data_IF_924760645240
#
_entry.id   IF_924760645240
#
_cell.length_a   1.000
_cell.length_b   1.000
_cell.length_c   1.000
_cell.angle_alpha   90.00
_cell.angle_beta   90.00
_cell.angle_gamma   90.00
#
_symmetry.space_group_name_H-M   'P 1'
#
loop_
_entity.id
_entity.type
_entity.pdbx_description
1 polymer ?
#
# COMPACT_ATOMS: atom_id res chain seq x y z
N UNK A 1 22.25 -14.74 -8.25
CA UNK A 1 23.00 -13.06 -7.93
C UNK A 1 23.37 -13.79 -5.73
N UNK A 2 24.78 -13.41 -5.54
CA UNK A 2 24.66 -13.56 -4.68
C UNK A 2 23.39 -11.90 -3.36
N UNK A 3 22.50 -12.27 -2.55
CA UNK A 3 22.25 -11.28 -1.91
C UNK A 3 23.16 -10.78 -0.81
N UNK A 4 22.80 -9.30 -0.57
CA UNK A 4 24.37 -8.77 0.32
C UNK A 4 23.07 -8.71 1.62
N UNK A 5 23.23 -8.01 2.81
CA UNK A 5 22.91 -8.15 3.97
C UNK A 5 22.90 -6.73 4.00
N UNK A 6 22.02 -5.83 4.40
CA UNK A 6 22.03 -4.56 4.65
C UNK A 6 22.57 -4.22 6.20
N UNK A 7 23.65 -2.80 5.94
CA UNK A 7 23.97 -2.59 7.13
C UNK A 7 23.65 -1.29 7.86
N UNK A 8 22.87 -1.97 9.03
CA UNK A 8 23.05 -1.11 10.15
C UNK A 8 24.10 -0.07 10.97
N UNK A 9 23.51 1.75 10.59
CA UNK A 9 24.73 1.96 11.25
C UNK A 9 24.21 2.60 12.69
N UNK A 10 23.05 2.66 12.79
CA UNK A 10 22.61 2.94 14.25
C UNK A 10 21.77 1.86 14.55
N UNK A 11 21.76 1.40 16.34
CA UNK A 11 20.81 0.62 16.82
C UNK A 11 20.72 1.14 17.72
N UNK A 12 18.63 1.17 17.90
CA UNK A 12 17.69 1.57 18.81
C UNK A 12 16.71 0.62 18.46
N UNK A 13 16.07 0.85 19.94
CA UNK A 13 14.76 -0.01 20.66
C UNK A 13 13.77 0.39 19.46
N UNK A 14 14.01 0.80 18.26
CA UNK A 14 12.28 1.68 18.14
C UNK A 14 12.34 0.77 16.83
N UNK A 15 11.03 1.25 15.87
CA UNK A 15 10.62 1.07 14.71
C UNK A 15 11.66 1.16 13.48
N UNK A 16 12.48 0.11 13.00
CA UNK A 16 13.04 0.27 11.67
C UNK A 16 12.88 1.24 11.07
N UNK A 17 13.69 2.42 10.64
CA UNK A 17 13.76 3.66 9.64
C UNK A 17 15.10 3.26 8.80
N UNK A 18 14.42 3.75 7.20
CA UNK A 18 15.63 3.56 6.40
C UNK A 18 16.51 4.37 6.92
N UNK A 19 16.53 5.53 7.33
CA UNK A 19 17.70 6.58 8.05
C UNK A 19 18.68 5.98 9.01
N UNK A 20 18.42 4.32 9.31
CA UNK A 20 19.49 3.92 10.44
C UNK A 20 20.15 2.64 9.86
N UNK A 21 20.08 2.70 8.28
CA UNK A 21 21.07 1.95 7.32
C UNK A 21 21.96 3.15 6.54
N UNK A 22 22.54 2.21 5.74
CA UNK A 22 23.72 2.84 5.10
C UNK A 22 22.82 3.69 3.98
N UNK A 23 23.50 4.41 2.88
CA UNK A 23 23.18 5.17 1.73
C UNK A 23 22.42 4.33 0.84
N UNK A 24 23.22 3.08 0.27
CA UNK A 24 22.88 2.32 -0.57
C UNK A 24 21.74 1.66 0.00
N UNK A 25 21.60 0.93 1.01
CA UNK A 25 20.13 0.51 1.78
C UNK A 25 19.19 1.44 1.67
N UNK A 26 19.37 2.84 1.71
CA UNK A 26 18.22 3.60 1.90
C UNK A 26 17.84 3.96 0.36
N UNK A 27 18.68 4.15 -0.19
CA UNK A 27 18.24 4.07 -1.45
C UNK A 27 17.30 3.36 -2.38
N UNK A 28 17.89 2.09 -1.82
CA UNK A 28 17.10 0.82 -2.27
C UNK A 28 15.55 1.03 -1.67
N UNK A 29 15.88 0.83 -0.23
CA UNK A 29 14.43 0.96 0.33
C UNK A 29 13.37 1.99 0.45
N UNK A 30 13.89 3.29 -1.01
CA UNK A 30 13.42 4.75 -1.65
C UNK A 30 12.58 4.08 -2.31
N UNK A 31 13.82 3.50 -3.28
CA UNK A 31 12.60 2.85 -5.02
C UNK A 31 12.05 1.46 -4.45
N UNK A 32 12.06 1.03 -3.47
CA UNK A 32 10.94 0.01 -3.53
C UNK A 32 9.48 0.71 -2.74
N UNK A 33 10.08 1.84 -2.22
CA UNK A 33 8.32 2.26 -1.59
C UNK A 33 7.74 2.52 -2.84
N UNK A 34 8.37 3.54 -3.65
CA UNK A 34 8.12 4.40 -4.83
C UNK A 34 7.09 3.54 -5.72
N UNK A 35 8.04 2.15 -6.35
CA UNK A 35 7.66 1.16 -6.70
C UNK A 35 6.11 0.66 -5.85
N UNK A 36 6.14 0.10 -4.59
CA UNK A 36 4.92 -0.45 -3.81
C UNK A 36 3.85 0.98 -3.58
N UNK A 37 4.33 1.97 -4.01
CA UNK A 37 3.01 3.10 -3.92
C UNK A 37 2.45 2.94 -5.53
N UNK A 38 3.29 3.01 -6.62
CA UNK A 38 2.89 2.71 -7.66
C UNK A 38 1.58 1.43 -8.02
N UNK A 39 2.19 0.32 -7.94
CA UNK A 39 1.69 -0.94 -7.64
C UNK A 39 0.14 -0.23 -6.57
N UNK A 40 0.14 -0.51 -5.80
CA UNK A 40 -1.30 0.52 -4.84
C UNK A 40 -1.86 1.09 -5.77
N UNK A 41 -1.58 2.09 -6.14
CA UNK A 41 -2.24 3.00 -7.06
C UNK A 41 -2.62 2.58 -8.34
N UNK A 42 -2.49 1.58 -9.34
CA UNK A 42 -2.52 1.54 -10.15
C UNK A 42 -2.99 -0.28 -10.28
N UNK A 43 -2.61 -0.99 -9.55
CA UNK A 43 -3.04 -2.47 -9.44
C UNK A 43 -4.29 -2.81 -8.51
N UNK A 44 -3.86 -2.82 -7.19
CA UNK A 44 -4.73 -2.89 -6.40
C UNK A 44 -4.82 -1.85 -5.13
N UNK A 45 -5.69 -1.06 -4.99
CA UNK A 45 -5.52 0.21 -4.07
C UNK A 45 -6.25 -0.47 -2.59
N UNK A 46 -6.50 -1.13 -2.35
CA UNK A 46 -7.09 -1.84 -0.87
C UNK A 46 -7.05 -3.34 -0.83
N UNK A 47 -5.77 -3.44 -1.29
CA UNK A 47 -5.21 -4.97 -1.37
C UNK A 47 -4.90 -5.38 0.06
N UNK A 48 -5.92 -7.19 -0.32
CA UNK A 48 -5.82 -7.83 0.76
C UNK A 48 -4.44 -8.41 1.06
N UNK A 49 -3.94 -9.62 2.52
CA UNK A 49 -3.04 -9.48 2.89
C UNK A 49 -2.07 -10.31 2.08
N UNK A 50 -2.58 -11.23 0.73
CA UNK A 50 -1.87 -11.96 -0.19
C UNK A 50 -1.19 -11.10 -1.24
N UNK A 51 -2.43 -10.17 -1.48
CA UNK A 51 -2.21 -9.09 -2.60
C UNK A 51 -0.95 -8.10 -1.87
N UNK A 52 -0.68 -8.04 -0.77
CA UNK A 52 0.10 -7.08 -0.15
C UNK A 52 1.58 -7.84 -0.06
N UNK A 53 1.66 -8.86 -0.29
CA UNK A 53 2.81 -9.47 0.07
C UNK A 53 2.95 -9.86 -1.70
N UNK A 54 2.62 -10.27 -2.26
CA UNK A 54 2.92 -9.71 -4.39
C UNK A 54 3.48 -8.57 -4.32
N UNK A 55 3.09 -7.89 -4.24
CA UNK A 55 2.68 -6.24 -4.68
C UNK A 55 4.22 -5.75 -3.78
N UNK A 56 4.83 -6.31 -2.94
CA UNK A 56 5.79 -5.87 -2.08
C UNK A 56 6.91 -7.05 -2.75
N UNK A 57 6.31 -8.22 -2.98
CA UNK A 57 7.67 -8.92 -3.81
C UNK A 57 8.16 -8.48 -5.52
N UNK A 58 6.71 -7.71 -5.96
CA UNK A 58 7.21 -7.20 -7.12
C UNK A 58 7.64 -5.88 -6.98
N UNK A 59 7.67 -4.76 -6.23
CA UNK A 59 8.34 -3.71 -5.52
C UNK A 59 9.69 -4.23 -4.99
N UNK A 60 10.00 -4.82 -4.52
CA UNK A 60 11.29 -5.34 -3.92
C UNK A 60 12.52 -5.86 -5.30
N UNK A 61 11.60 -6.47 -6.63
CA UNK A 61 12.51 -7.27 -7.70
C UNK A 61 12.72 -5.64 -8.14
N UNK A 62 11.61 -5.12 -8.74
CA UNK A 62 12.02 -3.92 -9.30
C UNK A 62 13.02 -2.27 -8.44
N UNK A 63 13.07 -2.61 -7.34
CA UNK A 63 14.24 -2.18 -6.99
C UNK A 63 15.08 -2.51 -6.68
N UNK A 64 15.65 -3.79 -6.67
CA UNK A 64 16.45 -4.73 -7.23
C UNK A 64 17.42 -3.84 -8.46
N UNK A 65 16.24 -3.95 -9.62
CA UNK A 65 16.55 -3.88 -11.16
C UNK A 65 17.49 -2.16 -10.86
N UNK A 66 16.70 -1.37 -10.22
CA UNK A 66 17.04 0.10 -10.66
C UNK A 66 17.96 0.66 -9.30
N UNK A 67 18.52 -0.12 -8.41
CA UNK A 67 19.68 0.04 -8.06
C UNK A 67 20.87 -0.62 -8.27
N UNK A 68 20.24 -1.13 -9.03
CA UNK A 68 21.55 -2.91 -8.83
C UNK A 68 21.90 -3.36 -7.70
N UNK A 69 21.32 -3.51 -6.98
CA UNK A 69 21.25 -3.85 -5.77
C UNK A 69 20.58 -5.21 -4.67
N UNK A 70 21.24 -6.25 -4.65
CA UNK A 70 20.59 -7.22 -4.71
C UNK A 70 20.30 -7.58 -2.88
N UNK A 71 19.37 -6.55 -2.16
CA UNK A 71 19.40 -7.22 -0.70
C UNK A 71 18.72 -7.67 -0.22
N UNK A 72 18.95 -8.97 1.01
CA UNK A 72 17.80 -10.18 1.54
C UNK A 72 17.50 -9.20 1.84
N UNK A 73 16.00 -10.35 1.72
CA UNK A 73 14.62 -9.32 2.12
C UNK A 73 14.52 -9.94 3.31
N UNK A 74 14.07 -8.67 4.47
CA UNK A 74 13.98 -9.29 5.68
C UNK A 74 13.10 -8.65 6.32
N UNK A 75 11.91 -8.90 7.22
CA UNK A 75 11.05 -8.20 8.20
C UNK A 75 11.38 -6.30 8.42
N UNK A 76 12.39 -6.58 8.62
CA UNK A 76 13.14 -5.34 9.19
C UNK A 76 12.62 -3.75 7.99
N UNK A 77 13.61 -4.52 6.26
CA UNK A 77 13.38 -3.58 5.48
C UNK A 77 12.01 -3.87 4.31
N UNK A 78 11.21 -4.96 4.85
CA UNK A 78 9.35 -4.74 4.36
C UNK A 78 9.13 -3.88 5.30
N UNK A 79 8.91 -3.75 6.37
CA UNK A 79 8.01 -2.83 7.20
C UNK A 79 7.93 -1.55 6.97
N UNK A 80 9.26 -0.76 6.39
CA UNK A 80 8.81 0.31 6.36
C UNK A 80 8.19 0.49 4.68
N UNK A 81 8.40 -0.24 3.57
CA UNK A 81 8.02 -0.31 2.86
C UNK A 81 6.17 -0.51 3.35
N UNK A 82 5.83 -1.47 3.23
CA UNK A 82 3.93 -1.63 3.64
C UNK A 82 3.59 -0.88 4.70
N UNK A 83 4.51 -0.30 5.80
CA UNK A 83 4.10 1.02 6.33
C UNK A 83 3.32 2.37 6.10
N UNK A 84 4.41 2.69 4.55
CA UNK A 84 4.32 3.50 3.76
C UNK A 84 2.82 3.47 2.62
N UNK A 85 2.40 2.34 2.31
CA UNK A 85 1.52 1.93 1.86
C UNK A 85 -0.05 2.23 2.52
N UNK A 86 -0.03 2.25 3.79
CA UNK A 86 -0.96 2.60 4.39
C UNK A 86 -1.59 4.53 4.43
N UNK A 87 -0.26 4.75 4.55
CA UNK A 87 -0.56 6.64 4.23
C UNK A 87 -1.20 6.98 2.83
N UNK A 88 -0.30 5.97 1.71
CA UNK A 88 -1.47 5.89 0.44
C UNK A 88 -2.88 5.92 0.16
N UNK A 89 -3.03 5.02 0.92
CA UNK A 89 -4.42 4.31 0.87
C UNK A 89 -4.79 5.47 1.59
N UNK A 90 -4.95 5.87 2.90
CA UNK A 90 -5.26 6.68 3.47
C UNK A 90 -6.05 8.01 2.83
N UNK A 91 -4.80 8.59 1.92
CA UNK A 91 -4.72 9.83 0.87
C UNK A 91 -5.87 9.60 -0.29
N UNK A 92 -5.50 8.15 -0.98
CA UNK A 92 -6.50 7.95 -2.17
C UNK A 92 -7.54 7.79 -1.31
N UNK A 93 -8.36 7.27 -0.21
CA UNK A 93 -9.12 7.42 0.44
C UNK A 93 -10.44 8.41 0.49
N UNK A 94 -9.36 9.30 1.33
CA UNK A 94 -9.53 10.71 1.41
C UNK A 94 -10.31 11.29 0.14
N UNK A 95 -9.76 11.36 -1.04
CA UNK A 95 -9.73 12.02 -1.94
C UNK A 95 -11.18 11.34 -2.79
N UNK A 96 -10.84 10.13 -3.06
CA UNK A 96 -12.28 9.30 -3.57
C UNK A 96 -13.64 9.60 -2.62
N UNK A 97 -13.40 9.48 -1.98
CA UNK A 97 -14.71 9.29 -0.82
C UNK A 97 -15.66 10.34 -1.06
N UNK A 98 -15.55 11.64 -1.53
CA UNK A 98 -16.39 12.93 -1.76
C UNK A 98 -16.62 12.21 -3.39
N UNK A 99 -16.25 11.82 -4.27
CA UNK A 99 -16.44 11.21 -5.32
C UNK A 99 -17.75 10.13 -5.62
N UNK A 100 -17.15 9.17 -4.65
CA UNK A 100 -18.19 8.17 -5.20
C UNK A 100 -19.76 8.44 -3.85
N UNK A 101 -19.90 9.80 -2.78
CA UNK A 101 -20.83 10.29 -2.40
C UNK A 101 -21.22 10.80 -3.64
N UNK A 102 -20.82 11.60 -4.42
CA UNK A 102 -21.87 12.28 -5.68
C UNK A 102 -22.24 11.53 -6.61
N UNK A 103 -21.20 10.48 -7.24
CA UNK A 103 -21.44 9.52 -8.06
C UNK A 103 -22.34 8.66 -7.90
N UNK A 104 -22.60 8.07 -6.53
CA UNK A 104 -22.88 6.68 -6.36
C UNK A 104 -24.61 7.06 -5.09
N UNK A 105 -24.48 8.86 -5.10
CA UNK A 105 -25.59 9.55 -4.29
C UNK A 105 -25.26 8.52 -2.49
N UNK A 106 -24.04 8.44 -2.20
CA UNK A 106 -24.13 7.96 -0.58
C UNK A 106 -24.70 9.31 0.19
N UNK A 107 -24.56 9.67 1.05
CA UNK A 107 -24.63 10.47 1.95
C UNK A 107 -23.89 10.58 3.51
N UNK A 108 -23.36 11.41 3.58
CA UNK A 108 -22.07 11.39 4.85
C UNK A 108 -22.97 12.11 6.21
N UNK A 109 -23.85 11.19 6.86
CA UNK A 109 -24.22 11.51 7.65
C UNK A 109 -24.14 10.38 8.71
N UNK A 110 -24.31 10.65 9.88
CA UNK A 110 -24.51 9.43 11.07
C UNK A 110 -25.79 9.16 11.55
N UNK A 111 -26.48 10.02 11.38
CA UNK A 111 -27.77 8.79 11.23
C UNK A 111 -28.40 7.93 10.79
N UNK A 112 -29.01 6.98 11.82
CA UNK A 112 -29.15 5.82 11.44
C UNK A 112 -30.32 5.62 10.04
N UNK A 113 -31.36 6.38 9.85
CA UNK A 113 -31.86 6.38 8.38
C UNK A 113 -30.53 6.60 7.33
N UNK A 114 -29.43 7.36 7.44
CA UNK A 114 -28.89 7.77 6.62
C UNK A 114 -27.67 6.36 6.29
N UNK A 115 -27.36 5.62 7.20
CA UNK A 115 -26.70 4.81 7.68
C UNK A 115 -27.07 3.70 7.05
N UNK A 116 -28.69 3.35 7.35
CA UNK A 116 -29.34 1.94 6.49
C UNK A 116 -29.41 2.57 5.09
N UNK A 117 -29.65 3.70 4.43
CA UNK A 117 -29.91 3.93 3.30
C UNK A 117 -28.73 3.84 2.17
N UNK A 118 -27.24 4.10 2.80
CA UNK A 118 -26.29 3.55 2.08
C UNK A 118 -25.54 2.16 2.40
N UNK A 119 -25.96 1.47 3.68
CA UNK A 119 -26.11 -0.21 3.12
C UNK A 119 -26.82 -0.41 2.00
N UNK A 120 -27.63 -0.14 2.24
CA UNK A 120 -28.88 -0.52 1.04
C UNK A 120 -27.99 -0.37 -0.16
N UNK A 121 -27.79 1.07 -0.29
CA UNK A 121 -27.37 0.99 -1.62
C UNK A 121 -25.68 0.75 -1.73
N UNK A 122 -24.96 0.40 -1.13
CA UNK A 122 -23.69 -0.37 -1.09
C UNK A 122 -24.14 -1.59 -1.59
N UNK A 123 -24.99 -2.69 -1.01
CA UNK A 123 -25.27 -4.14 -1.50
C UNK A 123 -26.12 -3.94 -2.61
N UNK A 124 -27.19 -2.92 -3.23
CA UNK A 124 -27.33 -2.89 -4.44
C UNK A 124 -26.45 -2.75 -5.62
N UNK A 125 -25.10 -2.47 -5.03
CA UNK A 125 -24.13 -1.92 -5.62
C UNK A 125 -23.04 -2.96 -6.69
N UNK A 126 -23.35 -4.00 -5.07
CA UNK A 126 -22.68 -5.32 -5.65
C UNK A 126 -23.78 -6.01 -6.68
N UNK A 127 -24.59 -5.96 -6.70
CA UNK A 127 -25.98 -6.67 -7.74
C UNK A 127 -26.10 -6.01 -9.34
N UNK A 128 -25.01 -6.67 -10.05
CA UNK A 128 -25.23 -5.92 -11.16
C UNK A 128 -23.77 -5.64 -11.88
N UNK A 129 -23.61 -5.77 -13.11
CA UNK A 129 -22.15 -5.33 -13.66
C UNK A 129 -21.14 -4.18 -13.19
N UNK A 130 -21.96 -3.56 -12.04
CA UNK A 130 -21.36 -1.75 -12.11
C UNK A 130 -19.91 -2.27 -10.80
N UNK A 131 -19.93 -3.48 -10.34
CA UNK A 131 -18.65 -3.70 -9.70
C UNK A 131 -18.21 -4.74 -10.33
N UNK A 132 -17.20 -4.76 -11.20
CA UNK A 132 -16.50 -5.83 -11.79
C UNK A 132 -15.02 -5.92 -11.03
N UNK A 133 -15.01 -6.94 -9.66
CA UNK A 133 -14.15 -7.59 -9.08
C UNK A 133 -14.24 -9.25 -9.35
N UNK A 134 -13.69 -9.17 -9.64
CA UNK A 134 -13.34 -10.77 -9.70
C UNK A 134 -12.66 -11.41 -8.25
N UNK A 135 -13.68 -12.06 -8.11
CA UNK A 135 -13.35 -13.00 -6.74
C UNK A 135 -12.56 -14.00 -7.03
#
# INVERSE_FOLDING_TARGET
>A
SISVKAQKLTEHEGHPRAKDYDDVTQEFVTAAVAEYHAHLCTQSPMPDHGQETTLLAASWAKACQLTGVNLTHTPDLSKPITSHGSQVRGELKTKLCPLVEVMFGFHSSQSKSAIKKNRSLAEGLKEGTNFAFKV
#
